data_IF_939259004330
#
_entry.id   IF_939259004330
#
_cell.length_a   1.000
_cell.length_b   1.000
_cell.length_c   1.000
_cell.angle_alpha   90.00
_cell.angle_beta   90.00
_cell.angle_gamma   90.00
#
_symmetry.space_group_name_H-M   'P 1'
#
loop_
_entity.id
_entity.type
_entity.pdbx_description
1 polymer ?
#
# COMPACT_ATOMS: atom_id res chain seq x y z
N UNK A 1 13.36 -9.61 39.22
CA UNK A 1 12.60 -8.72 39.04
C UNK A 1 12.62 -7.98 37.81
N UNK A 2 11.60 -8.98 37.13
CA UNK A 2 10.28 -8.48 35.71
C UNK A 2 9.99 -7.45 35.81
N UNK A 3 10.34 -6.73 34.92
CA UNK A 3 9.41 -5.20 34.67
C UNK A 3 8.05 -5.64 34.70
N UNK A 4 7.26 -4.82 35.19
CA UNK A 4 5.67 -4.79 35.02
C UNK A 4 5.26 -3.68 34.46
N UNK A 5 5.65 -3.35 33.28
CA UNK A 5 5.76 -2.24 32.15
C UNK A 5 4.78 -2.88 31.07
N UNK A 6 3.41 -3.55 31.35
CA UNK A 6 2.72 -3.67 30.19
C UNK A 6 2.52 -2.09 29.41
N UNK A 7 3.06 -2.30 28.02
CA UNK A 7 2.22 -1.15 27.71
C UNK A 7 0.96 -0.64 27.84
N UNK A 8 0.75 0.07 28.31
CA UNK A 8 -0.48 1.14 28.86
C UNK A 8 -0.84 1.71 27.31
N UNK A 9 -1.38 0.98 26.30
CA UNK A 9 -2.52 1.30 25.34
C UNK A 9 -3.76 1.62 26.24
N UNK A 10 -3.74 2.87 25.93
CA UNK A 10 -4.65 3.69 26.42
C UNK A 10 -5.89 3.53 24.82
N UNK A 11 -7.35 2.89 25.53
CA UNK A 11 -8.15 2.62 24.79
C UNK A 11 -8.90 3.67 24.37
N UNK A 12 -8.11 4.75 23.06
CA UNK A 12 -9.03 5.63 22.83
C UNK A 12 -10.46 5.08 21.79
N UNK A 13 -10.89 4.42 23.10
CA UNK A 13 -12.87 3.97 22.39
C UNK A 13 -13.43 5.50 22.35
N UNK A 14 -13.75 5.87 21.32
CA UNK A 14 -14.91 6.90 20.78
C UNK A 14 -16.21 6.47 21.65
N UNK A 15 -17.42 7.49 21.44
CA UNK A 15 -17.97 7.32 22.74
C UNK A 15 -18.93 6.57 21.82
N UNK A 16 -18.40 6.19 20.25
CA UNK A 16 -19.62 5.52 19.66
C UNK A 16 -19.17 3.77 20.00
N UNK A 17 -18.15 3.46 19.54
CA UNK A 17 -17.20 2.14 20.64
C UNK A 17 -17.37 2.04 22.04
N UNK A 18 -18.08 2.85 23.01
CA UNK A 18 -17.73 2.44 23.86
C UNK A 18 -19.48 1.95 24.08
N UNK A 19 -20.53 2.83 23.68
CA UNK A 19 -21.99 2.50 22.70
C UNK A 19 -22.03 1.00 22.36
N UNK A 20 -21.33 0.68 21.49
CA UNK A 20 -21.13 -0.65 20.62
C UNK A 20 -20.45 -1.41 22.02
N UNK A 21 -19.99 -1.22 22.87
CA UNK A 21 -19.04 -2.20 23.78
C UNK A 21 -20.20 -2.53 24.99
N UNK A 22 -21.26 -1.68 25.00
CA UNK A 22 -22.22 -2.02 26.07
C UNK A 22 -23.19 -3.24 25.29
N UNK A 23 -23.62 -2.73 24.10
CA UNK A 23 -24.32 -3.55 23.16
C UNK A 23 -24.15 -5.33 23.15
N UNK A 24 -22.41 -5.33 22.87
CA UNK A 24 -21.70 -6.29 22.78
C UNK A 24 -21.82 -7.15 24.32
N UNK A 25 -21.55 -6.85 24.75
CA UNK A 25 -21.27 -6.78 26.40
C UNK A 25 -23.15 -7.78 27.01
N UNK A 26 -23.91 -6.99 26.78
CA UNK A 26 -25.07 -7.63 26.98
C UNK A 26 -25.55 -8.25 26.13
N UNK A 27 -24.94 -8.74 25.11
CA UNK A 27 -25.39 -9.95 23.56
C UNK A 27 -24.95 -11.02 24.81
N UNK A 28 -23.21 -10.76 24.48
CA UNK A 28 -22.70 -11.62 25.76
C UNK A 28 -23.29 -12.33 26.60
N UNK A 29 -23.63 -11.98 27.76
CA UNK A 29 -24.15 -12.00 29.02
C UNK A 29 -25.47 -13.33 28.38
N UNK A 30 -26.13 -12.41 27.66
CA UNK A 30 -27.31 -13.50 27.88
C UNK A 30 -26.79 -15.47 26.65
N UNK A 31 -25.61 -15.26 26.58
CA UNK A 31 -25.27 -16.61 25.97
C UNK A 31 -24.86 -17.84 27.43
N UNK A 32 -25.34 -18.35 27.31
CA UNK A 32 -25.69 -19.83 28.28
C UNK A 32 -24.66 -20.90 27.51
N UNK A 33 -23.39 -20.84 27.98
CA UNK A 33 -22.73 -21.67 27.69
C UNK A 33 -22.84 -23.27 28.24
N UNK A 34 -22.57 -23.87 26.76
CA UNK A 34 -22.97 -25.67 27.60
C UNK A 34 -21.83 -26.50 27.30
N UNK A 35 -22.06 -27.83 28.09
CA UNK A 35 -20.65 -28.79 27.60
C UNK A 35 -21.07 -29.66 26.82
N UNK A 36 -19.88 -29.34 26.04
CA UNK A 36 -19.53 -30.38 24.41
C UNK A 36 -18.89 -29.95 23.22
N UNK A 37 -18.58 -30.13 22.31
CA UNK A 37 -17.44 -29.42 21.48
C UNK A 37 -18.35 -28.82 21.00
N UNK A 38 -17.22 -27.54 20.63
CA UNK A 38 -17.20 -25.93 20.05
C UNK A 38 -18.16 -26.80 18.54
N UNK A 39 -19.10 -26.15 17.89
CA UNK A 39 -19.71 -26.19 16.77
C UNK A 39 -19.64 -24.39 16.26
N UNK A 40 -19.00 -24.29 15.43
CA UNK A 40 -18.90 -23.20 14.57
C UNK A 40 -20.12 -23.48 13.56
N UNK A 41 -20.76 -22.06 13.16
CA UNK A 41 -21.82 -22.25 12.57
C UNK A 41 -22.35 -20.76 12.09
N UNK A 42 -22.30 -20.79 10.49
CA UNK A 42 -22.93 -19.75 10.08
C UNK A 42 -24.04 -19.11 10.01
N UNK A 43 -25.10 -18.05 10.15
CA UNK A 43 -26.57 -17.86 9.66
C UNK A 43 -26.28 -17.51 8.52
N UNK A 44 -26.25 -18.98 7.25
CA UNK A 44 -26.42 -18.41 6.13
C UNK A 44 -27.80 -19.42 5.63
N UNK A 45 -28.75 -19.14 4.79
CA UNK A 45 -29.19 -20.02 4.06
C UNK A 45 -28.66 -21.21 3.37
N UNK A 46 -27.80 -21.02 2.22
CA UNK A 46 -26.99 -21.85 1.86
C UNK A 46 -25.61 -22.52 2.74
N UNK A 47 -25.50 -22.52 3.94
CA UNK A 47 -24.76 -23.55 4.18
C UNK A 47 -24.78 -23.82 5.83
N UNK A 48 -25.06 -25.12 6.20
CA UNK A 48 -25.35 -25.50 7.80
C UNK A 48 -23.90 -25.34 8.25
N UNK A 49 -22.57 -25.48 7.82
CA UNK A 49 -21.60 -25.61 8.36
C UNK A 49 -20.73 -24.42 8.31
N UNK A 50 -19.93 -24.08 8.87
CA UNK A 50 -18.94 -22.72 8.89
C UNK A 50 -18.24 -22.50 8.03
N UNK A 51 -18.19 -21.75 6.79
CA UNK A 51 -17.28 -21.79 5.66
C UNK A 51 -16.41 -20.30 5.84
N UNK A 52 -15.31 -20.28 5.53
CA UNK A 52 -14.86 -18.41 5.83
C UNK A 52 -14.99 -18.01 4.06
N UNK A 53 -15.57 -18.68 2.93
CA UNK A 53 -15.91 -18.12 2.31
C UNK A 53 -17.18 -16.53 2.04
N UNK A 54 -18.06 -17.73 3.10
CA UNK A 54 -19.77 -17.27 3.41
C UNK A 54 -19.07 -16.19 4.30
N UNK A 55 -18.45 -16.26 5.60
CA UNK A 55 -18.17 -15.50 6.47
C UNK A 55 -17.94 -14.15 6.05
N UNK A 56 -17.34 -14.56 4.90
CA UNK A 56 -16.38 -13.10 4.06
C UNK A 56 -17.53 -12.60 3.60
N UNK A 57 -18.55 -13.17 2.87
CA UNK A 57 -19.16 -12.53 1.84
C UNK A 57 -20.57 -11.20 2.63
N UNK A 58 -20.72 -12.85 3.85
CA UNK A 58 -21.77 -11.88 4.74
C UNK A 58 -21.50 -10.94 5.30
N UNK A 59 -19.75 -10.87 6.02
CA UNK A 59 -19.57 -9.37 6.31
C UNK A 59 -18.98 -8.30 5.41
N UNK A 60 -18.39 -8.53 4.07
CA UNK A 60 -18.29 -7.77 3.41
C UNK A 60 -19.09 -7.98 2.48
N UNK A 61 -20.24 -7.43 2.19
CA UNK A 61 -20.70 -7.37 0.82
C UNK A 61 -20.02 -6.81 -0.40
N UNK A 62 -20.73 -7.34 -1.54
CA UNK A 62 -19.72 -7.09 -2.97
C UNK A 62 -19.68 -5.72 -3.00
N UNK A 63 -18.18 -5.55 -2.93
CA UNK A 63 -17.91 -3.95 -3.35
C UNK A 63 -17.27 -4.12 -4.63
N UNK A 64 -17.83 -2.77 -5.77
CA UNK A 64 -17.09 -2.46 -6.75
C UNK A 64 -15.88 -2.71 -7.28
N UNK A 65 -15.53 -3.29 -7.83
CA UNK A 65 -13.95 -3.57 -8.49
C UNK A 65 -12.86 -2.93 -8.21
N UNK A 66 -12.23 -2.38 -7.59
CA UNK A 66 -11.01 -1.32 -7.39
C UNK A 66 -10.10 -1.78 -8.25
N UNK A 67 -10.43 -0.55 -9.28
CA UNK A 67 -9.62 -0.46 -10.25
C UNK A 67 -8.22 -0.67 -10.15
N UNK A 68 -7.72 0.16 -9.77
CA UNK A 68 -6.40 0.44 -9.05
C UNK A 68 -5.57 -1.24 -8.45
N UNK A 69 -6.53 -1.60 -7.44
CA UNK A 69 -5.99 -3.13 -7.63
C UNK A 69 -6.15 -4.29 -8.33
N UNK A 70 -7.11 -3.95 -9.82
CA UNK A 70 -7.65 -4.52 -11.05
C UNK A 70 -6.10 -4.40 -11.80
N UNK A 71 -6.04 -2.85 -12.38
CA UNK A 71 -4.79 -2.91 -13.02
C UNK A 71 -3.29 -3.29 -12.32
N UNK A 72 -3.23 -3.10 -10.72
CA UNK A 72 -1.73 -3.45 -10.22
C UNK A 72 -1.40 -5.12 -10.07
N UNK A 73 -2.87 -5.78 -10.27
CA UNK A 73 -2.49 -7.26 -9.94
C UNK A 73 -2.12 -7.77 -11.37
N UNK A 74 -3.04 -7.64 -12.38
CA UNK A 74 -2.73 -7.74 -13.90
C UNK A 74 -1.21 -7.64 -14.17
N UNK A 75 -0.60 -7.01 -13.46
CA UNK A 75 1.35 -6.43 -14.02
C UNK A 75 1.88 -8.26 -14.43
N UNK A 76 3.05 -8.26 -14.97
CA UNK A 76 3.49 -9.37 -14.96
C UNK A 76 4.55 -9.13 -13.75
N UNK A 77 4.90 -8.79 -12.81
CA UNK A 77 5.70 -8.80 -11.90
C UNK A 77 5.88 -9.31 -11.24
N UNK A 78 6.96 -9.14 -9.82
CA UNK A 78 7.15 -9.62 -8.35
C UNK A 78 6.07 -9.44 -7.59
N UNK A 79 5.49 -10.22 -7.01
CA UNK A 79 3.86 -9.46 -6.10
C UNK A 79 4.69 -7.90 -5.21
N UNK A 80 5.77 -8.06 -4.78
CA UNK A 80 6.63 -6.71 -3.58
C UNK A 80 6.54 -5.35 -5.11
N UNK A 81 6.26 -5.57 -6.17
CA UNK A 81 6.14 -4.36 -7.14
C UNK A 81 4.53 -3.82 -7.53
N UNK A 82 4.01 -5.15 -7.36
CA UNK A 82 2.69 -5.21 -7.77
C UNK A 82 1.66 -4.37 -6.14
N UNK A 83 2.07 -4.95 -5.02
CA UNK A 83 1.68 -4.14 -3.86
C UNK A 83 2.21 -2.67 -3.76
N UNK A 84 3.47 -2.45 -4.47
CA UNK A 84 4.07 -1.42 -4.02
C UNK A 84 3.21 -0.30 -5.11
N UNK A 85 2.74 -0.76 -6.47
CA UNK A 85 2.23 -0.04 -7.37
C UNK A 85 0.83 0.03 -6.61
N UNK A 86 0.27 -0.50 -6.18
CA UNK A 86 -1.06 -0.61 -6.01
C UNK A 86 -1.28 0.46 -4.91
N UNK A 87 0.10 0.40 -3.60
CA UNK A 87 -0.09 1.30 -2.50
C UNK A 87 -0.04 3.02 -2.91
N UNK A 88 0.98 3.08 -3.81
CA UNK A 88 1.53 4.06 -4.39
C UNK A 88 -0.04 4.60 -5.38
N UNK A 89 -0.40 4.16 -5.94
CA UNK A 89 -1.83 4.67 -6.93
C UNK A 89 -2.88 4.87 -5.82
N UNK A 90 -3.29 4.76 -4.67
CA UNK A 90 -4.19 4.74 -3.57
C UNK A 90 -3.44 5.94 -2.61
N UNK A 91 -2.33 6.08 -2.81
CA UNK A 91 -1.64 6.95 -1.49
C UNK A 91 -1.66 6.46 -0.33
N UNK A 92 -1.32 5.19 -0.11
CA UNK A 92 -0.79 4.49 1.24
C UNK A 92 0.40 4.03 1.48
N UNK A 93 1.21 4.72 0.62
CA UNK A 93 2.96 4.47 0.98
C UNK A 93 3.12 5.50 2.33
N UNK A 94 4.25 5.21 2.87
CA UNK A 94 4.91 5.78 4.14
C UNK A 94 5.36 7.08 3.95
N UNK A 95 4.67 8.04 2.90
CA UNK A 95 5.62 9.39 2.53
C UNK A 95 5.32 10.37 4.00
N UNK A 96 6.42 11.17 3.72
CA UNK A 96 6.18 12.03 5.18
C UNK A 96 4.85 12.93 5.34
N UNK A 97 3.84 13.52 3.52
CA UNK A 97 2.40 14.23 4.27
C UNK A 97 1.83 12.79 4.63
N UNK A 98 1.74 11.64 4.55
CA UNK A 98 1.00 10.60 4.87
C UNK A 98 1.35 9.68 6.14
N UNK A 99 2.55 10.25 6.56
CA UNK A 99 3.10 10.35 8.08
C UNK A 99 2.64 10.66 9.27
N UNK A 100 2.82 11.79 8.43
CA UNK A 100 2.22 13.35 8.87
C UNK A 100 0.77 13.38 9.66
N UNK A 101 -0.03 12.86 8.45
CA UNK A 101 -1.76 13.26 8.67
C UNK A 101 -1.89 12.08 9.78
N UNK A 102 -1.10 11.05 10.08
CA UNK A 102 -0.76 9.95 10.90
C UNK A 102 -0.34 10.04 12.13
N UNK A 103 0.04 11.42 12.10
CA UNK A 103 0.97 11.77 13.87
C UNK A 103 1.80 10.65 14.18
N UNK A 104 2.61 10.28 13.11
CA UNK A 104 3.57 9.59 12.93
C UNK A 104 4.70 10.05 12.41
N UNK A 105 4.69 11.07 11.95
CA UNK A 105 6.31 11.93 11.63
C UNK A 105 5.89 13.54 11.87
N UNK A 106 7.17 14.76 12.15
CA UNK A 106 6.78 15.87 12.77
C UNK A 106 6.65 16.86 11.85
N UNK A 107 6.69 16.64 10.82
CA UNK A 107 6.30 17.64 9.30
C UNK A 107 6.12 16.23 8.31
N UNK A 108 5.41 17.37 7.19
CA UNK A 108 5.60 16.46 6.06
C UNK A 108 6.46 16.86 4.64
N UNK A 109 6.87 17.76 5.80
CA UNK A 109 8.40 18.09 4.53
C UNK A 109 9.24 16.73 3.96
N UNK A 110 9.52 16.81 2.52
CA UNK A 110 10.68 15.94 2.18
C UNK A 110 12.08 15.83 2.60
N UNK A 111 12.96 15.19 2.44
CA UNK A 111 14.42 14.69 3.07
C UNK A 111 14.98 14.90 2.23
N UNK A 112 14.57 15.56 0.95
CA UNK A 112 15.67 15.49 -0.32
C UNK A 112 15.63 17.04 -0.68
N UNK A 113 14.33 17.91 -0.18
CA UNK A 113 14.19 19.19 -0.48
C UNK A 113 13.11 19.59 0.15
N UNK A 114 12.63 20.97 0.13
CA UNK A 114 12.07 21.94 1.26
C UNK A 114 10.56 21.72 0.94
N UNK A 115 9.96 20.62 0.05
CA UNK A 115 8.32 20.90 -0.28
C UNK A 115 7.74 19.53 0.55
N UNK A 116 6.43 19.78 0.70
CA UNK A 116 5.43 18.70 1.27
C UNK A 116 6.03 17.50 0.40
N UNK A 117 6.37 16.02 1.22
CA UNK A 117 6.49 14.58 0.49
C UNK A 117 5.29 13.92 0.47
N UNK A 118 4.06 14.09 -0.65
CA UNK A 118 2.99 13.60 -1.23
C UNK A 118 3.83 12.09 -2.15
N UNK A 119 2.39 11.24 -2.44
CA UNK A 119 3.14 10.01 -3.06
C UNK A 119 3.37 10.74 -4.79
N UNK A 120 2.23 11.83 -5.07
CA UNK A 120 2.91 12.56 -6.28
C UNK A 120 3.64 13.40 -6.51
N UNK A 121 4.32 14.02 -5.14
CA UNK A 121 5.85 14.59 -5.39
C UNK A 121 6.66 13.61 -5.24
N UNK A 122 6.80 12.30 -4.28
CA UNK A 122 8.01 11.53 -3.86
C UNK A 122 8.16 10.76 -5.80
N UNK A 123 7.09 10.73 -6.83
CA UNK A 123 7.18 9.43 -7.98
C UNK A 123 7.29 11.07 -9.56
N UNK A 124 7.01 12.27 -9.38
CA UNK A 124 6.90 12.98 -9.99
C UNK A 124 7.37 14.24 -9.93
N UNK A 125 7.27 15.04 -8.76
CA UNK A 125 8.22 16.41 -8.43
C UNK A 125 9.35 16.69 -7.98
N UNK A 126 9.68 15.41 -7.29
CA UNK A 126 11.18 15.94 -6.39
C UNK A 126 12.67 15.30 -7.62
N UNK A 127 13.42 16.21 -7.16
CA UNK A 127 14.40 16.39 -7.93
C UNK A 127 15.21 15.09 -8.55
N UNK A 128 14.95 13.91 -7.36
CA UNK A 128 15.09 12.63 -8.41
C UNK A 128 14.18 11.72 -9.15
N UNK A 129 13.24 12.23 -9.16
CA UNK A 129 12.19 11.64 -9.63
C UNK A 129 11.81 12.61 -10.94
N UNK A 130 12.33 13.72 -11.22
CA UNK A 130 12.01 14.44 -12.06
C UNK A 130 13.20 14.43 -13.28
N UNK A 131 14.52 14.23 -12.70
CA UNK A 131 15.75 13.67 -13.53
C UNK A 131 15.40 12.07 -13.79
N UNK A 132 14.92 11.43 -12.84
CA UNK A 132 14.44 9.93 -13.64
C UNK A 132 13.65 10.07 -14.91
N UNK A 133 13.03 10.23 -14.56
CA UNK A 133 11.83 11.07 -15.84
C UNK A 133 12.38 11.11 -17.24
N UNK A 134 12.88 12.27 -16.72
CA UNK A 134 13.65 13.39 -17.96
C UNK A 134 14.65 12.44 -19.12
N UNK A 135 15.24 11.50 -17.90
CA UNK A 135 16.65 10.54 -18.73
C UNK A 135 15.79 10.00 -19.62
N UNK A 136 14.43 9.35 -18.95
CA UNK A 136 13.77 8.23 -20.11
C UNK A 136 13.00 9.13 -21.57
N UNK A 137 13.02 10.39 -21.19
CA UNK A 137 12.33 11.12 -22.24
C UNK A 137 10.65 10.95 -22.01
N UNK A 138 10.37 11.13 -20.80
CA UNK A 138 9.22 10.47 -20.53
C UNK A 138 8.23 11.92 -20.05
N UNK A 139 7.36 12.48 -20.83
CA UNK A 139 6.38 13.70 -20.18
C UNK A 139 5.13 13.17 -19.37
N UNK A 140 5.92 14.08 -18.17
CA UNK A 140 4.61 13.27 -16.87
C UNK A 140 3.68 14.67 -17.02
N UNK A 141 2.77 14.46 -16.94
CA UNK A 141 1.17 15.19 -17.16
C UNK A 141 0.86 15.91 -16.09
N UNK A 142 0.29 17.17 -16.14
CA UNK A 142 0.03 18.58 -15.35
C UNK A 142 -1.02 18.08 -14.56
N UNK A 143 -1.44 18.55 -13.63
CA UNK A 143 -2.56 18.20 -12.31
C UNK A 143 -2.75 16.66 -11.84
N UNK A 144 -3.68 16.22 -11.77
CA UNK A 144 -3.88 14.75 -11.01
C UNK A 144 -4.05 13.59 -11.90
N UNK A 145 -3.16 12.66 -11.86
CA UNK A 145 -3.50 11.63 -12.56
C UNK A 145 -2.83 10.22 -12.27
N UNK A 146 -3.54 9.25 -12.39
CA UNK A 146 -3.56 7.48 -12.33
C UNK A 146 -2.06 7.30 -12.75
N UNK A 147 -1.09 6.41 -12.08
CA UNK A 147 0.35 6.25 -12.70
C UNK A 147 -0.48 5.45 -14.24
N UNK A 148 -1.22 4.60 -14.17
CA UNK A 148 -1.77 3.50 -15.51
C UNK A 148 -2.21 4.56 -16.51
N UNK A 149 -2.37 5.99 -16.33
CA UNK A 149 -2.39 7.14 -17.22
C UNK A 149 -1.59 7.46 -18.39
N UNK A 150 -0.16 7.25 -17.49
CA UNK A 150 0.98 7.44 -18.25
C UNK A 150 1.32 6.48 -19.70
N UNK A 151 1.00 7.70 -20.85
CA UNK A 151 1.39 6.45 -21.90
C UNK A 151 2.54 6.17 -22.37
N UNK A 152 2.28 4.65 -22.72
CA UNK A 152 3.58 4.22 -23.52
C UNK A 152 4.35 5.04 -24.20
N UNK A 153 5.89 5.30 -24.27
CA UNK A 153 6.20 5.80 -25.62
C UNK A 153 6.64 5.25 -26.70
N UNK A 154 6.40 5.06 -28.00
CA UNK A 154 6.72 4.09 -29.03
C UNK A 154 8.14 4.47 -28.70
N UNK A 155 8.60 2.88 -29.26
CA UNK A 155 7.95 1.84 -29.61
C UNK A 155 7.55 0.76 -28.66
N UNK A 156 7.21 0.93 -27.44
CA UNK A 156 7.20 0.18 -26.33
C UNK A 156 5.68 -0.49 -26.31
N UNK A 157 5.63 -1.56 -26.24
CA UNK A 157 4.36 -2.64 -25.67
C UNK A 157 3.85 -1.90 -24.20
N UNK A 158 2.59 -1.18 -24.18
CA UNK A 158 2.05 -0.94 -23.46
C UNK A 158 1.83 -1.50 -22.10
N UNK A 159 1.79 -2.94 -22.10
CA UNK A 159 1.84 -4.06 -20.59
C UNK A 159 3.24 -4.14 -20.58
N UNK A 160 4.25 -3.90 -21.25
CA UNK A 160 5.71 -3.80 -20.72
C UNK A 160 6.22 -2.63 -20.08
N UNK A 161 5.62 -1.75 -20.42
CA UNK A 161 5.33 -0.25 -20.17
C UNK A 161 4.99 -0.41 -18.71
N UNK A 162 3.87 -0.49 -18.39
CA UNK A 162 3.27 -0.49 -17.15
C UNK A 162 4.30 -1.00 -16.04
N UNK A 163 4.75 -2.18 -16.47
CA UNK A 163 5.82 -2.93 -15.60
C UNK A 163 6.63 -2.24 -15.26
N UNK A 164 7.62 -1.76 -16.11
CA UNK A 164 8.38 -0.63 -16.59
C UNK A 164 7.86 0.51 -15.41
N UNK A 165 7.31 1.01 -15.56
CA UNK A 165 6.73 2.04 -14.68
C UNK A 165 6.41 1.60 -12.93
N UNK A 166 6.00 0.47 -12.88
CA UNK A 166 5.80 0.20 -11.82
C UNK A 166 7.04 -0.41 -10.69
N UNK A 167 8.02 -0.51 -11.46
CA UNK A 167 9.75 -0.95 -11.22
C UNK A 167 10.54 0.54 -11.06
N UNK A 168 10.35 1.48 -11.73
CA UNK A 168 10.74 3.05 -11.65
C UNK A 168 10.06 3.60 -10.35
N UNK A 169 8.63 3.46 -9.85
CA UNK A 169 7.66 3.89 -8.65
C UNK A 169 8.39 3.01 -7.37
N UNK A 170 9.12 1.89 -7.68
CA UNK A 170 9.19 0.86 -6.79
C UNK A 170 10.67 1.28 -6.12
N UNK A 171 11.87 1.39 -7.19
CA UNK A 171 13.02 1.55 -7.20
C UNK A 171 13.16 3.67 -6.60
N UNK A 172 12.46 4.39 -7.13
CA UNK A 172 12.66 6.05 -6.21
C UNK A 172 11.81 5.64 -4.66
N UNK A 173 10.88 4.82 -4.56
CA UNK A 173 10.34 4.28 -2.85
C UNK A 173 11.93 3.57 -2.02
N UNK A 174 12.35 2.87 -2.93
CA UNK A 174 13.72 2.54 -2.07
C UNK A 174 14.48 3.77 -2.20
N UNK A 175 14.80 3.85 -3.27
CA UNK A 175 15.67 5.29 -3.22
C UNK A 175 15.62 6.44 -2.33
N UNK A 176 14.58 6.65 -2.03
CA UNK A 176 14.17 7.10 -1.02
C UNK A 176 14.22 6.84 0.40
N UNK A 177 13.71 6.02 0.58
CA UNK A 177 13.93 4.71 1.91
C UNK A 177 15.72 4.52 2.44
N UNK A 178 16.06 4.33 1.58
CA UNK A 178 17.85 4.19 1.76
C UNK A 178 18.38 6.08 2.37
N UNK A 179 17.65 7.03 1.78
CA UNK A 179 18.10 8.10 1.74
C UNK A 179 17.62 8.50 3.30
N UNK A 180 16.06 7.80 3.80
CA UNK A 180 15.86 8.23 5.14
C UNK A 180 16.68 7.25 6.72
N UNK A 181 16.51 6.04 6.01
CA UNK A 181 17.18 5.15 7.28
C UNK A 181 18.56 5.14 6.72
N UNK A 182 19.85 5.52 5.59
CA UNK A 182 20.82 4.74 5.71
C UNK A 182 21.87 5.85 5.48
N UNK A 183 20.65 7.65 5.20
CA UNK A 183 21.69 8.53 4.70
C UNK A 183 22.23 8.27 3.36
N UNK A 184 21.52 7.32 2.36
CA UNK A 184 22.32 7.32 1.52
C UNK A 184 21.52 8.25 0.06
N UNK A 185 22.06 8.53 -0.30
CA UNK A 185 21.63 9.52 -1.81
C UNK A 185 21.71 8.75 -2.89
N UNK A 186 21.36 8.41 -4.05
CA UNK A 186 21.05 8.45 -5.35
C UNK A 186 20.78 8.48 -6.50
N UNK A 187 21.50 8.68 -7.55
CA UNK A 187 21.60 9.04 -8.59
C UNK A 187 20.11 8.57 -9.04
N UNK A 188 19.95 9.32 -10.20
CA UNK A 188 18.87 8.87 -11.42
C UNK A 188 19.45 7.55 -12.15
N UNK A 189 20.82 7.61 -12.71
CA UNK A 189 21.42 6.26 -13.43
C UNK A 189 21.68 5.44 -12.35
N UNK A 190 21.81 5.58 -11.18
CA UNK A 190 21.80 4.32 -9.68
C UNK A 190 20.70 3.52 -9.77
N UNK A 191 19.41 4.50 -9.84
CA UNK A 191 18.18 4.11 -9.65
C UNK A 191 17.59 3.51 -10.74
N UNK A 192 18.21 3.64 -12.30
CA UNK A 192 17.61 3.07 -13.18
C UNK A 192 18.48 1.98 -13.72
N UNK A 193 19.57 1.64 -13.30
CA UNK A 193 20.20 0.56 -13.28
C UNK A 193 19.86 -0.73 -12.65
N UNK A 194 19.42 0.07 -11.27
CA UNK A 194 18.13 -0.89 -10.57
C UNK A 194 17.19 -1.37 -11.08
N UNK A 195 16.35 -0.59 -12.31
CA UNK A 195 15.28 -0.60 -12.63
C UNK A 195 15.61 -2.38 -12.95
N UNK A 196 16.68 -2.00 -14.08
CA UNK A 196 17.01 -2.63 -15.33
C UNK A 196 17.67 -4.09 -14.76
N UNK A 197 18.62 -4.42 -13.71
CA UNK A 197 18.21 -5.18 -12.61
C UNK A 197 17.36 -5.89 -11.87
N UNK A 198 16.37 -5.46 -11.81
CA UNK A 198 14.99 -6.43 -11.06
C UNK A 198 14.52 -6.89 -12.77
N UNK A 199 14.12 -6.15 -13.59
CA UNK A 199 13.21 -6.61 -14.97
C UNK A 199 14.03 -7.71 -15.16
N UNK A 200 15.87 -7.69 -15.87
CA UNK A 200 16.50 -8.65 -16.29
C UNK A 200 16.68 -9.83 -15.46
N UNK A 201 16.48 -9.52 -13.67
CA UNK A 201 16.78 -10.72 -12.91
C UNK A 201 15.59 -11.63 -13.15
N UNK A 202 14.69 -10.90 -13.44
CA UNK A 202 13.30 -11.90 -13.74
C UNK A 202 13.41 -13.09 -14.89
N UNK A 203 13.86 -12.33 -15.85
CA UNK A 203 14.36 -13.34 -17.02
C UNK A 203 15.57 -14.66 -16.96
N UNK A 204 16.18 -14.15 -16.02
CA UNK A 204 17.20 -15.35 -15.52
C UNK A 204 16.73 -16.31 -14.96
N UNK A 205 15.46 -16.61 -14.39
CA UNK A 205 14.82 -17.51 -13.52
C UNK A 205 13.33 -18.47 -14.33
N UNK A 206 13.31 -18.27 -15.34
CA UNK A 206 12.41 -18.90 -16.23
C UNK A 206 13.39 -20.00 -17.40
#
# INVERSE_FOLDING_TARGET
MVASGGLDLQPRLTGVAEAELLVVRGLVDSIALRHGEDRRVIDSPSTPRFCSREAYRSLAPPQPLDTSACMSWALQAPSKIKISAYLADIDRLSTRANLFHKSCAPSDVCVACPCPETGRHLFFACRLATTTWSRLDVPIPAGDFSIWELQAPAPFDPAVWRVGVAAILWSLWKSRNDLVFNGVAHSADSTLRRVCDRLLGRFRVI
#
